data_IF_516302975510
#
_entry.id   IF_516302975510
#
_cell.length_a   1.000
_cell.length_b   1.000
_cell.length_c   1.000
_cell.angle_alpha   90.00
_cell.angle_beta   90.00
_cell.angle_gamma   90.00
#
_symmetry.space_group_name_H-M   'P 1'
#
loop_
_entity.id
_entity.type
_entity.pdbx_description
1 polymer ?
#
# COMPACT_ATOMS: atom_id res chain seq x y z
N UNK A 1 27.28 33.97 -31.95
CA UNK A 1 26.13 33.63 -31.93
C UNK A 1 25.73 32.54 -31.49
N UNK A 2 26.22 31.95 -30.00
CA UNK A 2 26.61 30.53 -29.18
C UNK A 2 24.67 30.53 -28.81
N UNK A 3 24.01 29.54 -30.12
CA UNK A 3 23.27 28.93 -30.08
C UNK A 3 22.41 28.02 -28.50
N UNK A 4 22.60 28.74 -27.32
CA UNK A 4 22.65 28.00 -26.59
C UNK A 4 21.11 27.03 -26.46
N UNK A 5 21.62 25.42 -26.37
CA UNK A 5 20.84 24.73 -26.52
C UNK A 5 19.31 24.61 -25.02
N UNK A 6 18.24 24.75 -24.84
CA UNK A 6 17.24 25.00 -24.04
C UNK A 6 17.88 23.61 -23.56
N UNK A 7 17.84 24.18 -22.08
CA UNK A 7 17.88 23.12 -20.76
C UNK A 7 16.69 22.13 -21.05
N UNK A 8 16.89 20.75 -20.33
CA UNK A 8 16.10 19.79 -20.12
C UNK A 8 14.36 20.29 -19.68
N UNK A 9 15.01 20.85 -18.48
CA UNK A 9 14.08 22.13 -17.81
C UNK A 9 12.93 22.96 -19.12
N UNK A 10 13.10 23.94 -19.83
CA UNK A 10 12.89 23.92 -20.62
C UNK A 10 11.82 23.52 -21.62
N UNK A 11 12.34 22.45 -22.33
CA UNK A 11 12.06 21.69 -22.94
C UNK A 11 10.74 20.14 -22.54
N UNK A 12 11.05 20.04 -21.21
CA UNK A 12 9.84 19.66 -20.26
C UNK A 12 8.43 20.18 -19.87
N UNK A 13 8.94 21.54 -20.21
CA UNK A 13 8.06 22.85 -20.28
C UNK A 13 7.23 22.74 -21.15
N UNK A 14 8.22 22.73 -22.88
CA UNK A 14 7.03 22.43 -24.32
C UNK A 14 6.65 21.28 -24.24
N UNK A 15 6.60 19.83 -23.97
CA UNK A 15 5.94 18.80 -24.05
C UNK A 15 4.84 18.98 -22.94
N UNK A 16 4.93 19.63 -21.66
CA UNK A 16 3.64 19.68 -20.86
C UNK A 16 3.03 20.75 -21.71
N UNK A 17 2.84 21.44 -22.07
CA UNK A 17 2.27 22.56 -22.56
C UNK A 17 1.38 22.07 -24.27
N UNK A 18 2.16 20.68 -24.68
CA UNK A 18 1.87 20.88 -26.15
C UNK A 18 0.53 19.70 -25.50
N UNK A 19 1.13 18.63 -24.36
CA UNK A 19 0.06 17.93 -23.68
C UNK A 19 -0.98 18.73 -23.13
N UNK A 20 -0.59 19.72 -22.62
CA UNK A 20 -2.15 20.52 -21.65
C UNK A 20 -2.69 21.33 -22.80
N UNK A 21 -1.94 21.76 -24.15
CA UNK A 21 -2.96 21.84 -25.17
C UNK A 21 -4.01 20.70 -25.79
N UNK A 22 -3.18 19.27 -25.97
CA UNK A 22 -4.08 18.48 -26.53
C UNK A 22 -5.04 18.02 -25.33
N UNK A 23 -4.65 17.87 -24.21
CA UNK A 23 -6.01 17.87 -23.01
C UNK A 23 -6.92 18.53 -23.05
N UNK A 24 -6.65 20.41 -23.29
CA UNK A 24 -7.62 21.05 -23.31
C UNK A 24 -8.50 20.91 -24.59
N UNK A 25 -8.30 19.80 -25.59
CA UNK A 25 -9.15 19.75 -26.76
C UNK A 25 -9.86 18.46 -26.54
N UNK A 26 -10.16 18.52 -25.26
CA UNK A 26 -10.64 16.56 -25.15
C UNK A 26 -11.95 16.42 -25.78
N UNK A 27 -12.22 16.40 -27.12
CA UNK A 27 -13.50 16.08 -27.74
C UNK A 27 -13.04 15.36 -28.77
N UNK A 28 -11.62 15.72 -29.43
CA UNK A 28 -11.63 14.82 -30.57
C UNK A 28 -11.07 13.55 -30.30
N UNK A 29 -12.03 12.43 -31.18
CA UNK A 29 -11.94 11.09 -31.08
C UNK A 29 -10.68 10.70 -32.21
N UNK A 30 -10.54 11.52 -32.84
CA UNK A 30 -9.39 11.14 -33.87
C UNK A 30 -7.96 11.19 -33.61
N UNK A 31 -7.40 10.53 -33.48
CA UNK A 31 -5.83 10.57 -33.28
C UNK A 31 -4.83 11.91 -34.29
N UNK A 32 -3.63 12.18 -33.61
CA UNK A 32 -3.45 13.19 -34.00
C UNK A 32 -2.36 12.53 -35.46
N UNK A 33 -2.16 13.49 -36.38
CA UNK A 33 -1.39 13.18 -37.32
C UNK A 33 0.42 12.84 -36.65
N UNK A 34 0.90 11.85 -36.91
CA UNK A 34 2.32 11.12 -36.90
C UNK A 34 3.09 12.37 -37.43
N UNK A 35 3.75 12.92 -37.08
CA UNK A 35 4.58 13.81 -38.15
C UNK A 35 5.99 13.71 -37.06
N UNK A 36 6.79 14.10 -37.92
CA UNK A 36 8.51 13.76 -37.74
C UNK A 36 8.73 14.25 -36.11
N UNK A 37 8.19 15.28 -36.08
CA UNK A 37 8.12 15.91 -34.49
C UNK A 37 7.50 15.07 -33.15
N UNK A 38 6.22 14.59 -33.52
CA UNK A 38 6.13 13.88 -32.48
C UNK A 38 6.53 12.89 -32.33
N UNK A 39 7.23 12.14 -33.57
CA UNK A 39 7.96 10.93 -33.76
C UNK A 39 9.08 11.19 -32.71
N UNK A 40 10.00 12.27 -32.73
CA UNK A 40 10.83 12.38 -32.28
C UNK A 40 10.83 12.77 -30.66
N UNK A 41 9.44 13.40 -29.98
CA UNK A 41 9.17 13.84 -29.14
C UNK A 41 8.70 12.32 -27.97
N UNK A 42 8.55 11.61 -28.66
CA UNK A 42 8.16 10.08 -28.35
C UNK A 42 9.44 9.27 -27.78
N UNK A 43 10.40 9.24 -29.22
CA UNK A 43 11.16 8.72 -29.11
C UNK A 43 12.20 9.32 -27.77
N UNK A 44 12.18 10.35 -27.63
CA UNK A 44 12.59 10.90 -25.99
C UNK A 44 12.24 10.24 -25.01
N UNK A 45 10.77 10.13 -24.93
CA UNK A 45 10.58 10.34 -23.78
C UNK A 45 10.18 8.87 -23.20
N UNK A 46 10.27 7.91 -24.18
CA UNK A 46 10.61 6.47 -24.07
C UNK A 46 12.38 6.16 -23.49
N UNK A 47 13.22 6.97 -23.57
CA UNK A 47 14.47 6.97 -23.43
C UNK A 47 14.50 6.54 -21.80
N UNK A 48 15.55 5.54 -21.30
CA UNK A 48 15.67 5.30 -20.25
C UNK A 48 16.04 6.60 -19.56
N UNK A 49 17.30 7.23 -19.84
CA UNK A 49 17.76 8.72 -19.25
C UNK A 49 16.57 9.68 -18.91
N UNK A 50 15.63 9.41 -19.72
CA UNK A 50 14.19 10.78 -19.75
C UNK A 50 14.13 11.06 -18.05
N UNK A 51 13.84 9.90 -17.06
CA UNK A 51 13.44 9.92 -15.79
C UNK A 51 14.87 10.45 -15.00
N UNK A 52 15.55 10.80 -15.36
CA UNK A 52 16.85 10.81 -14.39
C UNK A 52 17.11 12.50 -14.92
N UNK A 53 16.67 12.92 -15.73
CA UNK A 53 16.93 14.55 -16.04
C UNK A 53 15.23 15.47 -15.22
N UNK A 54 14.27 14.43 -14.72
CA UNK A 54 13.19 15.42 -14.35
C UNK A 54 12.93 15.20 -13.03
N UNK A 55 11.45 15.61 -12.74
CA UNK A 55 10.81 15.13 -11.87
C UNK A 55 9.89 14.23 -12.04
N UNK A 56 9.83 13.24 -12.76
CA UNK A 56 9.17 12.10 -12.62
C UNK A 56 9.40 11.08 -11.96
N UNK A 57 8.65 10.45 -11.37
CA UNK A 57 9.03 9.42 -9.72
C UNK A 57 9.23 10.49 -8.48
N UNK A 58 9.71 11.91 -8.35
CA UNK A 58 9.90 12.31 -7.80
C UNK A 58 8.72 13.37 -6.92
N UNK A 59 8.03 13.83 -8.24
CA UNK A 59 6.87 14.26 -7.51
C UNK A 59 5.54 14.55 -9.15
N UNK A 60 5.95 13.84 -10.14
CA UNK A 60 5.02 13.91 -11.39
C UNK A 60 5.16 12.15 -11.34
N UNK A 61 3.75 12.04 -12.05
CA UNK A 61 3.40 10.23 -11.91
C UNK A 61 3.24 9.99 -10.55
N UNK A 62 3.57 8.31 -10.62
CA UNK A 62 3.85 7.43 -10.01
C UNK A 62 4.94 8.00 -9.16
N UNK A 63 5.00 7.88 -7.89
CA UNK A 63 6.06 8.20 -6.94
C UNK A 63 7.21 6.63 -6.93
N UNK A 64 8.06 7.05 -6.87
CA UNK A 64 9.41 5.80 -7.30
C UNK A 64 10.13 5.35 -5.54
N UNK A 65 10.66 4.82 -5.53
CA UNK A 65 11.45 3.67 -4.23
C UNK A 65 10.58 3.35 -3.52
N UNK A 66 9.57 3.26 -3.84
CA UNK A 66 8.65 2.91 -2.68
C UNK A 66 7.71 1.82 -2.90
N UNK A 67 7.43 0.66 -2.12
CA UNK A 67 6.92 -0.51 -2.56
C UNK A 67 5.67 -0.71 -2.72
N UNK A 68 5.00 0.27 -1.59
CA UNK A 68 3.68 0.62 -2.39
C UNK A 68 3.37 1.72 -2.88
N UNK A 69 3.89 2.06 -4.15
CA UNK A 69 3.78 3.35 -4.34
C UNK A 69 2.38 4.45 -4.65
N UNK A 70 1.43 3.13 -4.94
CA UNK A 70 -0.18 3.39 -5.09
C UNK A 70 -0.41 4.35 -3.83
N UNK A 71 0.03 4.04 -2.85
CA UNK A 71 -0.70 4.57 -1.69
C UNK A 71 -0.10 5.92 -1.43
N UNK A 72 1.34 5.86 -1.43
CA UNK A 72 2.22 7.09 -1.67
C UNK A 72 1.53 8.42 -2.69
N UNK A 73 1.13 7.67 -3.62
CA UNK A 73 0.82 8.16 -5.13
C UNK A 73 -0.61 9.17 -4.75
N UNK A 74 -1.42 8.29 -3.91
CA UNK A 74 -2.69 8.69 -3.55
C UNK A 74 -2.86 10.00 -2.57
N UNK A 75 -1.74 9.56 -1.57
CA UNK A 75 -1.67 10.49 -0.49
C UNK A 75 -1.18 11.88 -1.10
N UNK A 76 -0.37 12.23 -1.97
CA UNK A 76 0.09 13.03 -2.54
C UNK A 76 -0.94 13.77 -3.44
N UNK A 77 -1.66 12.87 -3.96
CA UNK A 77 -2.71 13.73 -4.89
C UNK A 77 -3.86 14.62 -3.74
N UNK A 78 -4.49 13.62 -2.82
CA UNK A 78 -5.31 14.40 -1.74
C UNK A 78 -4.29 15.10 -1.34
N UNK A 79 -3.15 15.38 -0.69
CA UNK A 79 -2.19 16.77 -0.33
C UNK A 79 -2.44 17.70 -1.45
N UNK A 80 -2.72 17.43 -2.49
CA UNK A 80 -2.93 18.69 -3.72
C UNK A 80 -4.76 18.80 -3.36
N UNK A 81 -5.62 18.65 -2.79
CA UNK A 81 -6.83 18.93 -2.73
C UNK A 81 -7.96 17.96 -3.57
N UNK A 82 -7.18 17.49 -4.19
CA UNK A 82 -8.12 16.17 -4.62
C UNK A 82 -9.09 15.61 -4.25
N UNK A 83 -10.07 15.46 -4.53
CA UNK A 83 -11.39 14.61 -4.18
C UNK A 83 -11.13 13.00 -5.00
N UNK A 84 -11.70 12.32 -3.99
CA UNK A 84 -11.93 10.50 -4.94
C UNK A 84 -13.17 10.71 -4.40
N UNK A 85 -14.08 9.63 -5.48
CA UNK A 85 -15.43 8.97 -4.97
C UNK A 85 -14.77 7.09 -5.22
N UNK A 86 -15.75 6.50 -4.31
CA UNK A 86 -15.68 5.12 -4.38
C UNK A 86 -16.91 4.68 -4.99
N UNK A 87 -16.71 3.87 -5.84
CA UNK A 87 -18.61 3.97 -6.77
C UNK A 87 -18.23 2.41 -6.50
N UNK A 88 -19.48 1.56 -5.69
CA UNK A 88 -19.86 0.31 -5.91
C UNK A 88 -21.13 -0.15 -6.72
N UNK A 89 -20.82 -0.76 -7.73
CA UNK A 89 -21.64 -1.70 -8.93
C UNK A 89 -22.30 -2.97 -8.05
N UNK A 90 -23.93 -3.07 -8.67
CA UNK A 90 -24.50 -4.57 -8.08
C UNK A 90 -23.33 -5.77 -8.70
N UNK A 91 -22.94 -5.59 -10.29
CA UNK A 91 -21.80 -6.45 -10.38
C UNK A 91 -20.49 -6.09 -10.44
N UNK A 92 -19.31 -7.18 -10.27
CA UNK A 92 -18.00 -6.42 -10.10
C UNK A 92 -17.53 -6.03 -11.58
N UNK A 93 -17.40 -4.93 -11.47
CA UNK A 93 -16.97 -4.08 -12.73
C UNK A 93 -15.25 -4.61 -13.27
N UNK A 94 -15.02 -5.32 -11.83
CA UNK A 94 -13.17 -5.51 -12.23
C UNK A 94 -13.05 -7.37 -10.99
N UNK A 95 -12.88 -7.83 -12.12
CA UNK A 95 -12.66 -9.35 -11.54
C UNK A 95 -10.65 -9.07 -11.34
N UNK A 96 -10.53 -9.97 -10.43
CA UNK A 96 -8.92 -10.29 -10.09
C UNK A 96 -8.86 -11.51 -9.79
N UNK A 97 -7.62 -12.25 -10.04
CA UNK A 97 -6.44 -13.55 -9.11
C UNK A 97 -6.05 -13.17 -7.70
N UNK A 98 -6.63 -14.05 -6.97
CA UNK A 98 -5.90 -13.64 -5.42
C UNK A 98 -5.10 -14.82 -5.60
N UNK A 99 -4.32 -14.66 -4.86
CA UNK A 99 -2.84 -15.32 -4.58
C UNK A 99 -3.83 -17.17 -4.13
N UNK A 100 -3.58 -18.17 -4.96
CA UNK A 100 -4.40 -19.62 -4.37
C UNK A 100 -3.18 -20.23 -3.03
N UNK A 101 -1.82 -19.66 -3.21
CA UNK A 101 -0.65 -20.54 -2.23
C UNK A 101 -0.61 -19.62 -1.25
N UNK A 102 -0.56 -19.69 0.03
CA UNK A 102 -0.09 -19.18 1.44
C UNK A 102 1.08 -18.54 1.15
N UNK A 103 2.11 -19.22 0.44
CA UNK A 103 3.47 -18.45 0.39
C UNK A 103 3.43 -17.21 -0.39
N UNK A 104 2.56 -17.05 -1.29
CA UNK A 104 2.57 -15.87 -2.26
C UNK A 104 1.81 -14.90 -1.93
N UNK A 105 0.67 -15.24 -1.07
CA UNK A 105 0.22 -14.20 0.00
C UNK A 105 0.69 -13.93 1.25
N UNK A 106 1.69 -14.47 1.84
CA UNK A 106 2.67 -13.76 3.01
C UNK A 106 3.50 -12.94 2.13
N UNK A 107 4.56 -13.41 0.98
CA UNK A 107 5.09 -12.47 0.19
C UNK A 107 4.26 -10.93 0.23
N UNK A 108 3.19 -11.04 -0.59
CA UNK A 108 2.24 -10.12 -1.05
C UNK A 108 2.10 -9.31 0.13
N UNK A 109 1.92 -9.56 1.48
CA UNK A 109 1.79 -9.26 3.12
C UNK A 109 2.88 -8.77 3.41
N UNK A 110 4.39 -9.65 2.84
CA UNK A 110 5.01 -8.75 3.47
C UNK A 110 5.68 -7.08 3.07
N UNK A 111 5.35 -7.63 1.32
CA UNK A 111 5.55 -6.33 0.68
C UNK A 111 4.76 -5.31 0.71
N UNK A 112 3.13 -5.11 1.22
CA UNK A 112 2.99 -4.07 1.43
C UNK A 112 3.01 -3.57 2.92
N UNK A 113 3.41 -4.68 3.88
CA UNK A 113 3.76 -4.05 5.20
C UNK A 113 5.08 -3.18 5.18
N UNK A 114 6.04 -3.59 4.37
CA UNK A 114 7.42 -3.06 3.84
C UNK A 114 6.77 -1.57 3.46
N UNK A 115 6.55 -1.86 2.37
CA UNK A 115 6.13 -0.18 1.58
C UNK A 115 5.40 0.53 2.51
N UNK A 116 4.39 -0.12 3.40
CA UNK A 116 3.63 1.14 4.19
C UNK A 116 4.77 1.96 5.67
N UNK A 117 5.12 1.00 5.58
CA UNK A 117 6.53 1.56 6.65
C UNK A 117 7.65 2.07 5.81
N UNK A 118 7.67 2.06 4.80
CA UNK A 118 8.86 2.65 3.82
C UNK A 118 8.05 4.37 3.95
N UNK A 119 6.78 4.20 3.44
CA UNK A 119 5.86 5.81 3.30
C UNK A 119 6.00 5.91 4.77
N UNK A 120 6.06 5.60 5.74
CA UNK A 120 5.43 6.02 6.86
C UNK A 120 7.18 7.07 7.68
N UNK A 121 8.23 6.46 7.01
CA UNK A 121 9.19 6.74 7.41
C UNK A 121 10.10 7.66 6.24
N UNK A 122 8.91 7.77 5.07
CA UNK A 122 9.69 8.76 4.10
C UNK A 122 8.88 10.05 4.35
N UNK A 123 9.73 11.09 3.38
CA UNK A 123 9.22 12.56 3.40
C UNK A 123 7.95 12.56 3.33
N UNK A 124 6.90 11.66 2.68
CA UNK A 124 5.71 11.38 2.48
C UNK A 124 4.66 11.39 3.90
N UNK A 125 5.07 10.88 4.96
CA UNK A 125 4.54 10.81 6.29
C UNK A 125 3.18 11.65 6.10
N UNK A 126 2.47 10.73 6.75
CA UNK A 126 1.18 10.89 7.04
C UNK A 126 1.06 12.26 8.50
N UNK A 127 2.08 12.19 8.88
CA UNK A 127 1.85 13.04 10.23
C UNK A 127 2.44 14.54 9.93
N UNK A 128 3.55 14.71 8.55
CA UNK A 128 4.16 15.78 8.06
C UNK A 128 3.36 16.32 6.78
N UNK A 129 3.08 15.80 6.04
CA UNK A 129 2.83 15.82 5.21
C UNK A 129 1.52 16.09 4.99
N UNK A 130 1.14 16.70 3.41
CA UNK A 130 -0.56 16.61 2.92
C UNK A 130 -0.84 17.95 3.47
N UNK A 131 -0.74 19.05 3.37
CA UNK A 131 -1.40 20.78 3.57
C UNK A 131 -2.83 20.54 3.40
N UNK A 132 -3.64 19.40 2.38
CA UNK A 132 -4.96 19.87 1.91
C UNK A 132 -6.14 18.79 2.28
N UNK A 133 -5.20 17.76 3.50
CA UNK A 133 -5.88 16.50 3.76
C UNK A 133 -6.77 16.52 5.11
N UNK A 134 -7.81 16.12 5.03
CA UNK A 134 -8.74 16.56 6.05
C UNK A 134 -8.42 15.74 7.44
N UNK A 135 -8.50 15.55 8.46
CA UNK A 135 -8.01 15.50 9.55
C UNK A 135 -8.19 14.14 9.63
N UNK A 136 -9.17 13.68 9.17
CA UNK A 136 -9.91 12.06 9.64
C UNK A 136 -9.25 11.34 8.72
N UNK A 137 -8.87 11.78 7.09
CA UNK A 137 -8.57 11.00 6.37
C UNK A 137 -7.16 10.83 6.63
N UNK A 138 -6.43 11.87 6.93
CA UNK A 138 -4.88 11.80 8.05
C UNK A 138 -5.06 10.33 8.53
N UNK A 139 -6.03 10.49 9.37
CA UNK A 139 -5.95 9.64 10.27
C UNK A 139 -5.47 8.38 9.31
N UNK A 140 -6.67 8.04 8.60
CA UNK A 140 -6.58 6.47 7.63
C UNK A 140 -5.38 6.43 7.51
N UNK A 141 -4.87 7.60 6.66
CA UNK A 141 -3.67 7.10 5.94
C UNK A 141 -2.12 6.82 7.15
N UNK A 142 -2.50 7.32 8.03
CA UNK A 142 -2.16 7.06 9.30
C UNK A 142 -1.74 5.48 9.95
N UNK A 143 -2.96 5.03 9.92
CA UNK A 143 -3.45 3.55 10.14
C UNK A 143 -2.95 2.85 8.98
N UNK A 144 -3.04 3.31 8.28
CA UNK A 144 -2.75 2.31 6.60
C UNK A 144 -0.98 2.66 6.38
N UNK A 145 -0.30 3.35 7.00
CA UNK A 145 1.55 2.87 7.16
C UNK A 145 2.22 2.02 8.19
N UNK A 146 1.07 2.38 9.81
CA UNK A 146 1.92 2.22 10.95
C UNK A 146 0.93 0.67 11.57
N UNK A 147 0.31 0.28 10.52
CA UNK A 147 0.09 -0.93 11.02
C UNK A 147 0.54 -2.03 11.20
N UNK A 148 1.58 -2.15 10.74
CA UNK A 148 2.55 -3.40 10.86
C UNK A 148 3.51 -3.40 11.97
N UNK A 149 3.81 -2.16 12.34
CA UNK A 149 4.11 -1.91 14.24
C UNK A 149 3.23 -2.71 15.11
N UNK A 150 2.12 -2.85 14.41
CA UNK A 150 1.20 -3.67 15.63
C UNK A 150 1.72 -4.90 16.12
N UNK A 151 2.18 -5.51 15.34
CA UNK A 151 2.64 -6.88 15.45
C UNK A 151 3.67 -6.99 16.24
N UNK A 152 4.78 -5.70 17.00
CA UNK A 152 5.58 -5.87 17.93
C UNK A 152 4.46 -6.03 19.49
N UNK A 153 3.67 -5.65 19.44
CA UNK A 153 2.68 -5.79 20.80
C UNK A 153 1.90 -7.11 20.76
N UNK A 154 2.09 -7.11 19.40
CA UNK A 154 0.96 -8.85 19.27
C UNK A 154 1.67 -9.88 19.68
N UNK A 155 3.11 -9.87 18.89
CA UNK A 155 3.94 -10.47 20.13
C UNK A 155 4.60 -10.82 21.17
N UNK A 156 4.24 -9.29 21.72
CA UNK A 156 4.63 -9.00 23.08
C UNK A 156 3.54 -9.92 23.97
N UNK A 157 2.24 -9.93 23.60
CA UNK A 157 1.26 -9.79 23.94
C UNK A 157 0.98 -11.56 23.74
N UNK A 158 1.68 -12.47 23.04
CA UNK A 158 1.62 -13.74 22.28
C UNK A 158 2.39 -14.47 23.50
N UNK A 159 3.80 -13.90 23.67
CA UNK A 159 4.83 -14.55 24.85
C UNK A 159 3.99 -14.36 25.93
N UNK A 160 3.36 -13.79 26.57
CA UNK A 160 2.69 -13.53 27.86
C UNK A 160 2.44 -14.69 28.51
N UNK A 161 2.05 -15.46 27.76
CA UNK A 161 2.01 -16.89 28.76
C UNK A 161 2.99 -17.60 29.18
N UNK A 162 4.23 -17.80 28.32
CA UNK A 162 5.56 -17.63 28.64
C UNK A 162 6.36 -17.45 29.81
N UNK A 163 5.98 -16.23 29.89
CA UNK A 163 6.51 -15.33 30.98
C UNK A 163 6.10 -16.10 32.32
N UNK A 164 4.60 -16.81 32.40
CA UNK A 164 4.17 -17.55 33.68
C UNK A 164 4.92 -18.64 34.36
N UNK A 165 6.62 -19.12 32.73
CA UNK A 165 7.44 -20.22 33.43
C UNK A 165 8.66 -19.80 33.69
N UNK A 166 8.71 -18.23 33.84
CA UNK A 166 10.15 -17.66 34.04
C UNK A 166 9.41 -17.00 35.73
N UNK A 167 10.49 -17.96 36.71
CA UNK A 167 10.30 -17.84 38.34
C UNK A 167 10.27 -16.73 38.68
N UNK A 168 11.36 -15.39 38.30
CA UNK A 168 11.44 -14.05 38.43
C UNK A 168 10.52 -12.87 38.00
N UNK A 169 9.67 -13.65 37.01
CA UNK A 169 8.71 -12.34 36.47
C UNK A 169 7.40 -12.48 37.40
N UNK A 170 7.31 -11.47 38.33
CA UNK A 170 5.92 -11.23 39.25
C UNK A 170 4.89 -10.93 38.07
N UNK A 171 3.83 -11.89 38.15
CA UNK A 171 2.93 -11.33 36.93
C UNK A 171 1.62 -11.33 38.45
N UNK A 172 1.04 -10.14 38.66
CA UNK A 172 0.22 -9.43 39.37
C UNK A 172 -0.89 -10.60 39.22
N UNK A 173 -1.61 -10.70 40.76
CA UNK A 173 -3.01 -11.75 40.58
C UNK A 173 -4.18 -10.82 40.27
N UNK A 174 -4.63 -11.10 39.19
CA UNK A 174 -5.91 -10.77 39.24
C UNK A 174 -6.91 -10.55 40.06
N UNK A 175 -7.57 -9.29 40.48
CA UNK A 175 -8.69 -8.32 41.19
C UNK A 175 -9.69 -8.57 40.98
N UNK A 176 -10.72 -8.67 41.68
CA UNK A 176 -12.31 -8.26 41.23
C UNK A 176 -12.80 -7.36 40.28
N UNK A 177 -12.12 -6.27 40.47
CA UNK A 177 -12.94 -5.19 39.89
C UNK A 177 -11.50 -5.54 38.31
N UNK A 178 -9.99 -5.51 38.08
CA UNK A 178 -9.92 -5.75 36.99
C UNK A 178 -10.19 -6.74 36.37
N UNK A 179 -10.77 -8.38 36.73
CA UNK A 179 -11.67 -9.09 35.81
C UNK A 179 -13.17 -8.31 35.53
N UNK A 180 -13.72 -7.48 36.26
CA UNK A 180 -14.79 -6.73 35.89
C UNK A 180 -14.68 -5.67 34.62
N UNK A 181 -13.46 -5.43 34.64
CA UNK A 181 -13.27 -4.20 33.32
C UNK A 181 -12.69 -5.18 32.22
N UNK A 182 -12.16 -5.93 32.68
CA UNK A 182 -11.76 -6.96 31.39
C UNK A 182 -13.32 -7.89 30.86
N UNK A 183 -13.54 -7.75 31.44
CA UNK A 183 -14.85 -8.45 30.95
C UNK A 183 -15.55 -7.03 30.39
N UNK A 184 -15.81 -6.22 30.93
CA UNK A 184 -16.59 -5.06 29.89
C UNK A 184 -16.09 -5.02 29.04
N UNK A 185 -14.31 -4.64 28.69
CA UNK A 185 -13.71 -4.25 27.22
C UNK A 185 -14.09 -5.54 26.36
N UNK A 186 -14.16 -6.79 27.22
CA UNK A 186 -14.51 -7.95 25.89
C UNK A 186 -15.79 -7.78 24.84
N UNK A 187 -16.78 -7.80 26.33
CA UNK A 187 -17.94 -7.88 25.48
C UNK A 187 -18.57 -5.99 24.88
N UNK A 188 -17.62 -5.44 24.91
CA UNK A 188 -18.10 -3.82 24.48
C UNK A 188 -17.30 -4.33 22.95
N UNK A 189 -16.04 -4.70 22.74
CA UNK A 189 -15.42 -5.46 21.36
C UNK A 189 -16.41 -5.94 20.90
N UNK A 190 -16.65 -7.56 21.01
CA UNK A 190 -17.68 -8.08 20.68
C UNK A 190 -19.29 -7.64 20.17
N UNK A 191 -19.10 -6.57 20.79
CA UNK A 191 -20.73 -5.99 20.88
C UNK A 191 -20.69 -5.38 19.14
N UNK A 192 -19.24 -4.32 19.35
CA UNK A 192 -19.08 -3.32 18.00
C UNK A 192 -18.71 -4.57 16.90
N UNK A 193 -18.12 -5.25 16.55
CA UNK A 193 -17.89 -6.37 16.17
C UNK A 193 -18.99 -6.65 15.64
N UNK A 194 -20.22 -7.19 16.08
CA UNK A 194 -21.01 -7.55 16.09
C UNK A 194 -22.16 -6.51 14.95
N UNK A 195 -22.18 -5.07 15.32
CA UNK A 195 -22.97 -4.61 15.13
C UNK A 195 -22.13 -3.70 13.55
N UNK A 196 -20.92 -4.50 13.35
CA UNK A 196 -20.26 -3.40 12.16
C UNK A 196 -20.58 -4.98 10.83
N UNK A 197 -20.96 -6.55 11.61
CA UNK A 197 -20.80 -7.19 10.67
C UNK A 197 -22.18 -7.18 10.47
N UNK A 198 -23.23 -7.10 10.95
CA UNK A 198 -24.57 -6.82 10.62
C UNK A 198 -25.19 -5.88 9.71
N UNK A 199 -24.20 -4.50 9.90
CA UNK A 199 -24.44 -3.42 8.82
C UNK A 199 -23.88 -3.51 7.35
N UNK A 200 -22.24 -4.33 7.26
CA UNK A 200 -21.59 -4.49 5.99
C UNK A 200 -22.48 -5.57 5.54
N UNK A 201 -23.27 -6.34 6.10
CA UNK A 201 -24.04 -7.27 5.73
C UNK A 201 -22.61 -8.60 5.03
N UNK A 202 -21.77 -8.70 6.07
CA UNK A 202 -20.60 -9.62 6.02
C UNK A 202 -21.29 -10.90 6.84
N UNK A 203 -21.00 -11.98 6.69
CA UNK A 203 -21.47 -13.60 6.72
C UNK A 203 -20.24 -13.56 8.40
N UNK A 204 -21.00 -14.09 9.61
CA UNK A 204 -19.64 -14.31 10.77
C UNK A 204 -18.08 -14.97 9.97
N UNK A 205 -18.54 -16.15 9.34
CA UNK A 205 -17.74 -16.84 8.88
C UNK A 205 -16.18 -16.44 8.00
N UNK A 206 -16.87 -15.12 7.48
CA UNK A 206 -15.94 -14.47 6.67
C UNK A 206 -15.23 -13.39 7.37
N UNK A 207 -16.05 -13.10 8.51
CA UNK A 207 -15.08 -11.76 9.68
C UNK A 207 -13.96 -12.53 10.51
N UNK A 208 -14.90 -14.00 10.82
CA UNK A 208 -13.53 -14.91 11.34
C UNK A 208 -12.33 -15.35 11.21
N UNK A 209 -12.61 -15.46 9.44
CA UNK A 209 -11.72 -15.97 8.74
C UNK A 209 -10.64 -15.06 8.12
N UNK A 210 -11.04 -13.58 8.64
CA UNK A 210 -10.58 -12.28 7.95
C UNK A 210 -9.42 -12.63 9.54
N UNK A 211 -10.11 -12.40 10.71
CA UNK A 211 -9.39 -12.27 12.17
C UNK A 211 -8.22 -13.05 11.85
N UNK A 212 -8.50 -14.35 11.83
CA UNK A 212 -7.24 -15.59 11.64
C UNK A 212 -6.26 -15.53 10.71
N UNK A 213 -6.75 -14.96 9.35
CA UNK A 213 -5.81 -14.42 8.40
C UNK A 213 -4.60 -13.12 8.79
N UNK A 214 -5.47 -11.78 9.60
CA UNK A 214 -5.01 -11.11 10.02
C UNK A 214 -3.95 -11.38 11.66
N UNK A 215 -3.91 -12.63 12.28
CA UNK A 215 -3.07 -13.03 13.17
C UNK A 215 -2.25 -13.64 12.49
N UNK A 216 -2.42 -14.67 11.53
CA UNK A 216 -1.55 -15.26 10.48
C UNK A 216 -0.29 -14.23 10.31
N UNK A 217 -0.63 -13.26 9.73
CA UNK A 217 0.18 -12.06 8.72
C UNK A 217 0.86 -11.06 10.19
N UNK A 218 0.23 -10.79 11.11
CA UNK A 218 1.11 -10.35 12.33
C UNK A 218 1.47 -11.28 13.28
N UNK A 219 1.60 -12.20 13.45
CA UNK A 219 2.81 -13.09 13.91
C UNK A 219 3.94 -13.46 12.99
N UNK A 220 3.70 -13.52 11.56
CA UNK A 220 4.71 -13.68 10.69
C UNK A 220 5.63 -12.59 9.67
N UNK A 221 4.45 -12.01 9.01
CA UNK A 221 5.19 -11.07 8.15
C UNK A 221 5.15 -9.28 8.39
N UNK A 222 4.28 -9.44 9.44
CA UNK A 222 4.54 -7.77 9.71
C UNK A 222 6.06 -7.46 10.64
N UNK A 223 6.43 -8.58 11.79
CA UNK A 223 7.43 -8.71 11.96
C UNK A 223 8.76 -8.56 11.12
N UNK A 224 8.59 -9.20 10.41
CA UNK A 224 9.66 -9.30 9.20
C UNK A 224 10.04 -8.40 8.61
N UNK A 225 8.30 -7.64 8.10
CA UNK A 225 8.47 -6.44 7.59
C UNK A 225 9.05 -5.25 8.20
N UNK A 226 8.61 -5.25 9.53
CA UNK A 226 9.61 -4.32 11.24
C UNK A 226 10.73 -4.25 11.27
N UNK A 227 11.30 -5.46 10.77
CA UNK A 227 12.64 -5.91 11.30
C UNK A 227 13.20 -5.23 9.87
N UNK A 228 13.20 -5.93 9.14
CA UNK A 228 13.47 -5.33 7.65
C UNK A 228 13.34 -3.80 7.83
N UNK A 229 12.93 -2.69 7.58
CA UNK A 229 12.54 -1.24 7.64
C UNK A 229 13.79 -0.85 9.04
N UNK A 230 13.37 -1.82 10.30
CA UNK A 230 14.61 -1.26 11.20
C UNK A 230 15.86 -1.24 10.99
N UNK A 231 16.37 -2.55 10.24
CA UNK A 231 17.68 -2.65 9.64
C UNK A 231 17.70 -1.70 8.64
N UNK A 232 16.82 -1.56 7.59
CA UNK A 232 17.52 -0.41 6.45
C UNK A 232 17.61 0.95 7.31
N UNK A 233 16.99 1.47 8.15
CA UNK A 233 17.39 2.51 8.97
C UNK A 233 18.27 2.91 9.59
N UNK A 234 18.99 1.75 10.16
CA UNK A 234 19.98 1.26 10.97
C UNK A 234 21.37 1.53 10.50
N UNK A 235 21.30 0.83 8.94
CA UNK A 235 22.32 0.79 8.40
C UNK A 235 22.59 1.75 6.85
N UNK A 236 21.42 2.01 6.26
CA UNK A 236 21.46 3.06 5.62
C UNK A 236 21.42 2.05 3.71
N UNK A 237 21.65 1.22 4.23
CA UNK A 237 21.89 0.50 2.64
C UNK A 237 20.96 -0.51 2.84
N UNK A 238 19.57 0.04 1.60
CA UNK A 238 18.65 -0.80 1.19
C UNK A 238 18.48 -2.39 0.54
N UNK A 239 17.66 -3.25 1.38
CA UNK A 239 17.62 -4.34 1.72
C UNK A 239 16.86 -4.70 0.61
N UNK A 240 16.55 -4.80 -0.65
CA UNK A 240 15.54 -4.75 -1.83
C UNK A 240 14.23 -6.09 -1.70
N UNK A 241 13.04 -5.57 -1.51
CA UNK A 241 11.75 -6.85 -1.37
C UNK A 241 12.09 -7.29 -2.71
N UNK A 242 12.00 -8.84 -2.91
CA UNK A 242 12.28 -9.96 -3.51
C UNK A 242 10.45 -9.54 -4.30
N UNK A 243 10.23 -9.16 -5.35
CA UNK A 243 9.00 -9.09 -6.29
C UNK A 243 8.21 -10.52 -6.30
N UNK A 244 6.78 -10.17 -5.69
CA UNK A 244 6.22 -11.89 -6.84
C UNK A 244 6.15 -12.23 -7.59
N UNK A 245 6.96 -12.86 -8.58
CA UNK A 245 6.61 -13.53 -9.87
C UNK A 245 5.21 -13.67 -9.83
N UNK A 246 5.25 -13.06 -11.10
CA UNK A 246 3.54 -13.19 -11.94
C UNK A 246 3.65 -14.50 -12.10
N UNK A 247 3.10 -15.94 -11.95
CA UNK A 247 3.46 -17.07 -12.44
C UNK A 247 3.32 -17.05 -14.20
N UNK A 248 4.10 -17.75 -14.76
CA UNK A 248 4.20 -17.36 -15.95
C UNK A 248 3.91 -18.90 -17.30
N UNK A 249 3.18 -20.12 -16.41
CA UNK A 249 3.61 -21.08 -16.81
C UNK A 249 1.85 -21.60 -16.54
N UNK A 250 1.29 -21.72 -16.84
CA UNK A 250 -0.03 -23.54 -16.86
C UNK A 250 0.45 -24.07 -17.25
N UNK A 251 1.04 -24.60 -16.50
CA UNK A 251 1.31 -26.43 -16.12
C UNK A 251 0.47 -26.79 -16.66
N UNK A 252 0.68 -27.85 -17.65
CA UNK A 252 -1.00 -28.55 -17.93
C UNK A 252 -1.35 -29.69 -16.84
N UNK A 253 -0.38 -29.74 -15.22
CA UNK A 253 -0.12 -30.73 -14.29
C UNK A 253 -0.98 -29.52 -13.17
N UNK A 254 -1.07 -28.20 -12.94
CA UNK A 254 -1.56 -27.33 -12.29
C UNK A 254 -2.70 -28.29 -11.43
N UNK A 255 -2.46 -28.69 -10.18
CA UNK A 255 -3.83 -29.05 -9.74
C UNK A 255 -4.92 -28.21 -9.21
N UNK A 256 -4.32 -26.48 -9.48
CA UNK A 256 -5.68 -25.32 -8.91
C UNK A 256 -5.34 -25.02 -10.09
N UNK A 257 -5.78 -25.51 -11.60
CA UNK A 257 -5.95 -24.61 -13.06
C UNK A 257 -7.40 -24.58 -12.92
N UNK A 258 -8.57 -25.07 -12.40
CA UNK A 258 -9.68 -24.78 -12.25
C UNK A 258 -9.84 -23.52 -11.22
N UNK A 259 -8.97 -23.32 -10.54
CA UNK A 259 -9.20 -22.36 -9.69
C UNK A 259 -8.72 -21.03 -10.55
N UNK A 260 -8.38 -20.44 -11.54
CA UNK A 260 -7.75 -19.70 -12.52
C UNK A 260 -9.05 -19.48 -13.41
N UNK A 261 -10.09 -20.20 -13.77
CA UNK A 261 -11.21 -19.95 -14.47
C UNK A 261 -11.61 -19.33 -14.26
N UNK A 262 -12.48 -17.78 -15.02
CA UNK A 262 -13.38 -16.85 -15.00
C UNK A 262 -14.62 -17.44 -15.16
N UNK A 263 -15.35 -17.86 -14.23
CA UNK A 263 -16.91 -18.08 -14.36
C UNK A 263 -17.81 -16.91 -14.46
#
# INVERSE_FOLDING_TARGET
MVLTHPTVQQRTSQLKLTLLKSLKNDRSTTPPSIDDTLTADLERVVTCSYDKETDWGKGVGYIYDIATEDIVTGFRIHGQGWGYMYCTKEHDAFCGIAPINLIECLRQILRWSGGSLEVFFSHNNPFIGGHQIQTLQRVSYLNMTVYPVTSVFILIYALSPIMWFIPEVYIQRPFIRYIVYLLLIIVMNHMIGWLEIKEEGVTWLDYWRNEQFFMIGSTSAYPTAVLHVAVKLLTKKGIHFRVTSKQTTADNNDKFADLYDFR
#
